data_IF_091723550889
#
_entry.id   IF_091723550889
#
_cell.length_a   1.000
_cell.length_b   1.000
_cell.length_c   1.000
_cell.angle_alpha   90.00
_cell.angle_beta   90.00
_cell.angle_gamma   90.00
#
_symmetry.space_group_name_H-M   'P 1'
#
loop_
_entity.id
_entity.type
_entity.pdbx_description
1 polymer ?
#
# COMPACT_ATOMS: atom_id res chain seq x y z
N UNK A 1 40.44 -70.93 -14.33
CA UNK A 1 39.71 -69.55 -13.21
C UNK A 1 39.34 -68.51 -13.24
N UNK A 2 38.26 -69.56 -12.81
CA UNK A 2 37.84 -69.07 -11.20
C UNK A 2 37.64 -67.42 -11.52
N UNK A 3 36.52 -66.44 -11.16
CA UNK A 3 35.74 -66.99 -10.27
C UNK A 3 33.80 -66.37 -10.07
N UNK A 4 33.34 -66.75 -9.20
CA UNK A 4 31.70 -66.38 -9.20
C UNK A 4 31.07 -65.72 -8.55
N UNK A 5 29.79 -65.29 -8.85
CA UNK A 5 29.19 -64.60 -7.94
C UNK A 5 29.18 -63.67 -7.42
N UNK A 6 27.94 -62.35 -7.06
CA UNK A 6 26.80 -62.14 -7.06
C UNK A 6 26.19 -60.81 -6.97
N UNK A 7 24.55 -60.65 -6.88
CA UNK A 7 24.12 -59.66 -6.25
C UNK A 7 24.15 -58.20 -5.86
N UNK A 8 23.41 -57.61 -6.48
CA UNK A 8 22.36 -57.07 -5.19
C UNK A 8 21.70 -55.16 -6.44
N UNK A 9 20.39 -55.86 -6.22
CA UNK A 9 19.37 -54.24 -6.39
C UNK A 9 20.02 -53.28 -5.51
N UNK A 10 19.97 -52.02 -6.59
CA UNK A 10 19.38 -50.67 -5.63
C UNK A 10 19.37 -49.24 -6.44
N UNK A 11 17.78 -49.08 -6.61
CA UNK A 11 17.70 -47.33 -6.73
C UNK A 11 17.96 -46.98 -8.29
N UNK A 12 16.68 -47.14 -8.86
CA UNK A 12 16.49 -46.28 -9.72
C UNK A 12 16.34 -44.50 -8.80
N UNK A 13 17.07 -43.84 -8.62
CA UNK A 13 16.58 -42.56 -8.14
C UNK A 13 16.16 -41.74 -9.37
N UNK A 14 15.12 -41.45 -9.41
CA UNK A 14 14.37 -40.16 -10.46
C UNK A 14 15.17 -39.09 -9.83
N UNK A 15 15.98 -38.70 -10.86
CA UNK A 15 16.45 -36.83 -11.01
C UNK A 15 15.57 -36.11 -10.74
N UNK A 16 15.23 -35.70 -9.97
CA UNK A 16 14.03 -34.65 -9.93
C UNK A 16 14.91 -33.33 -9.99
N UNK A 17 14.37 -33.17 -11.24
CA UNK A 17 14.73 -31.87 -12.00
C UNK A 17 13.97 -31.04 -11.41
N UNK A 18 13.95 -30.12 -10.39
CA UNK A 18 13.01 -29.01 -10.06
C UNK A 18 12.12 -28.74 -11.71
N UNK A 19 11.07 -28.65 -11.96
CA UNK A 19 10.41 -27.54 -12.91
C UNK A 19 10.90 -26.43 -11.95
N UNK A 20 11.92 -25.47 -12.08
CA UNK A 20 11.93 -23.96 -12.45
C UNK A 20 10.59 -23.39 -13.05
N UNK A 21 9.92 -22.64 -12.18
CA UNK A 21 8.80 -22.15 -13.02
C UNK A 21 9.53 -21.25 -14.53
N UNK A 22 9.29 -21.39 -15.32
CA UNK A 22 9.64 -20.34 -16.14
C UNK A 22 9.29 -18.90 -16.17
N UNK A 23 7.95 -18.78 -15.96
CA UNK A 23 7.61 -17.93 -15.70
C UNK A 23 7.95 -16.62 -14.45
N UNK A 24 8.09 -17.56 -13.65
CA UNK A 24 9.20 -16.82 -12.23
C UNK A 24 10.20 -16.10 -12.58
N UNK A 25 11.33 -16.90 -12.99
CA UNK A 25 13.22 -16.82 -13.98
C UNK A 25 12.45 -15.79 -15.01
N UNK A 26 11.22 -15.49 -15.84
CA UNK A 26 11.46 -15.09 -17.06
C UNK A 26 11.04 -13.61 -16.23
N UNK A 27 9.93 -13.36 -15.33
CA UNK A 27 9.20 -12.39 -14.31
C UNK A 27 10.60 -11.36 -13.70
N UNK A 28 11.57 -12.28 -13.33
CA UNK A 28 12.81 -11.91 -12.41
C UNK A 28 14.00 -11.77 -13.42
N UNK A 29 14.14 -11.69 -14.70
CA UNK A 29 14.99 -11.42 -15.32
C UNK A 29 14.50 -10.39 -16.49
N UNK A 30 13.38 -10.17 -16.76
CA UNK A 30 12.61 -8.88 -17.35
C UNK A 30 12.43 -8.21 -16.41
N UNK A 31 12.54 -7.93 -14.75
CA UNK A 31 12.43 -6.78 -14.15
C UNK A 31 14.36 -6.73 -14.31
N UNK A 32 15.62 -7.42 -14.27
CA UNK A 32 16.85 -6.87 -14.39
C UNK A 32 17.08 -6.59 -15.47
N UNK A 33 16.63 -6.52 -16.77
CA UNK A 33 17.58 -6.18 -17.76
C UNK A 33 16.45 -5.20 -18.22
N UNK A 34 15.32 -4.40 -17.84
CA UNK A 34 14.85 -3.42 -18.88
C UNK A 34 14.09 -1.98 -17.85
N UNK A 35 14.46 -2.34 -16.37
CA UNK A 35 13.94 -1.69 -15.66
C UNK A 35 14.51 -0.16 -15.25
N UNK A 36 15.60 -0.03 -15.28
CA UNK A 36 16.65 1.45 -14.94
C UNK A 36 16.47 2.56 -15.75
N UNK A 37 16.37 1.75 -17.22
CA UNK A 37 16.26 2.92 -18.25
C UNK A 37 14.73 3.57 -18.43
N UNK A 38 13.98 2.93 -17.76
CA UNK A 38 12.21 3.07 -18.09
C UNK A 38 11.18 3.48 -16.77
N UNK A 39 12.24 3.56 -15.69
CA UNK A 39 11.42 3.59 -15.01
C UNK A 39 10.60 4.96 -14.95
N UNK A 40 8.97 4.94 -14.50
CA UNK A 40 7.94 5.36 -14.97
C UNK A 40 8.45 7.21 -14.24
N UNK A 41 7.84 8.49 -14.74
CA UNK A 41 7.84 9.29 -14.10
C UNK A 41 7.87 9.49 -12.67
N UNK A 42 6.14 8.44 -12.16
CA UNK A 42 6.24 8.40 -11.33
C UNK A 42 6.84 7.86 -10.01
N UNK A 43 7.78 6.94 -10.20
CA UNK A 43 8.84 6.50 -9.84
C UNK A 43 10.52 7.32 -9.29
N UNK A 44 10.15 8.34 -9.58
CA UNK A 44 11.59 9.86 -9.75
C UNK A 44 10.37 10.42 -8.72
N UNK A 45 9.54 10.64 -8.18
CA UNK A 45 8.65 11.72 -7.48
C UNK A 45 9.68 11.36 -6.20
N UNK A 46 9.55 12.62 -5.61
CA UNK A 46 10.32 12.24 -4.58
C UNK A 46 10.03 12.70 -3.03
N UNK A 47 10.19 11.80 -2.64
CA UNK A 47 9.68 11.39 -1.04
C UNK A 47 10.18 12.17 0.10
N UNK A 48 9.34 12.68 1.13
CA UNK A 48 9.77 13.38 2.51
C UNK A 48 10.36 12.11 3.33
N UNK A 49 11.83 12.29 3.31
CA UNK A 49 12.52 11.03 4.75
C UNK A 49 11.86 11.68 5.72
N UNK A 50 12.09 10.87 6.83
CA UNK A 50 11.82 11.70 8.19
C UNK A 50 12.37 10.69 9.36
N UNK A 51 12.27 11.32 10.50
CA UNK A 51 12.61 10.28 11.52
C UNK A 51 11.81 10.11 12.16
N UNK A 52 12.08 9.20 13.39
CA UNK A 52 10.75 8.59 14.57
C UNK A 52 9.95 9.41 14.91
N UNK A 53 10.07 10.99 14.94
CA UNK A 53 9.25 11.92 15.17
C UNK A 53 8.76 12.78 14.54
N UNK A 54 8.81 12.22 13.08
CA UNK A 54 7.99 12.72 12.10
C UNK A 54 8.83 13.78 11.53
N UNK A 55 9.87 14.18 12.03
CA UNK A 55 11.01 15.24 11.54
C UNK A 55 11.51 15.39 10.11
N UNK A 56 11.61 15.94 9.00
CA UNK A 56 12.05 16.04 7.48
C UNK A 56 13.44 15.89 7.82
N UNK A 57 14.58 14.90 7.53
CA UNK A 57 15.63 14.66 7.60
C UNK A 57 16.15 15.01 5.97
N UNK A 58 15.33 14.69 4.97
CA UNK A 58 15.90 14.91 3.60
C UNK A 58 15.24 14.77 2.39
N UNK A 59 14.90 13.49 1.47
CA UNK A 59 14.28 13.54 0.34
C UNK A 59 15.14 12.62 -0.55
N UNK A 60 14.24 11.06 -0.73
CA UNK A 60 14.83 10.36 -1.84
C UNK A 60 13.66 9.90 -2.74
N UNK A 61 14.32 9.41 -3.95
CA UNK A 61 12.84 8.91 -5.35
C UNK A 61 12.07 7.99 -4.41
N UNK A 62 11.19 7.97 -4.76
CA UNK A 62 9.74 7.06 -4.40
C UNK A 62 10.89 6.05 -4.56
N UNK A 63 10.94 5.16 -5.75
CA UNK A 63 11.89 3.74 -5.77
C UNK A 63 12.76 3.49 -4.90
N UNK A 64 13.51 4.50 -4.15
CA UNK A 64 14.87 4.45 -2.93
C UNK A 64 13.59 4.21 -2.06
N UNK A 65 12.79 5.02 -1.58
CA UNK A 65 12.19 5.08 -0.23
C UNK A 65 11.20 3.47 -0.15
N UNK A 66 11.55 2.56 -1.43
CA UNK A 66 10.49 1.92 -1.05
C UNK A 66 11.47 0.62 -1.86
N UNK A 67 12.59 0.50 -1.47
CA UNK A 67 13.82 -0.48 -1.93
C UNK A 67 13.64 -1.17 -0.81
N UNK A 68 13.70 -2.31 -0.58
CA UNK A 68 14.35 -3.06 0.51
C UNK A 68 15.69 -3.28 0.83
N UNK A 69 16.14 -3.06 1.84
CA UNK A 69 17.42 -3.10 2.27
C UNK A 69 17.78 -4.35 2.90
N UNK A 70 18.02 -5.34 2.82
CA UNK A 70 18.37 -7.00 3.55
C UNK A 70 19.32 -6.62 4.22
N UNK A 71 20.14 -5.77 4.67
CA UNK A 71 21.29 -5.36 5.74
C UNK A 71 19.98 -4.60 6.99
N UNK A 72 19.16 -3.97 6.86
CA UNK A 72 18.68 -3.16 7.80
C UNK A 72 17.60 -3.81 7.84
N UNK A 73 17.05 -5.03 6.86
CA UNK A 73 15.71 -5.62 7.43
C UNK A 73 14.45 -3.98 6.85
N UNK A 74 14.42 -3.07 6.26
CA UNK A 74 13.86 -2.07 5.86
C UNK A 74 14.01 -1.31 4.67
N UNK A 75 13.41 -0.47 4.53
CA UNK A 75 13.39 0.48 3.94
C UNK A 75 13.14 1.64 4.09
N UNK A 76 13.91 2.98 3.29
CA UNK A 76 14.25 4.69 4.07
C UNK A 76 12.73 5.15 4.82
N UNK A 77 12.54 5.18 5.63
CA UNK A 77 11.15 5.98 6.83
C UNK A 77 11.27 6.99 6.24
N UNK A 78 9.90 7.39 5.67
CA UNK A 78 9.15 8.32 4.72
C UNK A 78 8.10 8.53 4.67
N UNK A 79 7.21 10.10 5.06
CA UNK A 79 6.12 10.78 5.03
C UNK A 79 4.74 9.92 3.69
N UNK A 80 3.84 9.53 4.55
CA UNK A 80 2.69 8.46 3.61
C UNK A 80 1.75 9.35 4.20
N UNK A 81 0.15 9.23 3.51
CA UNK A 81 -0.88 9.09 4.01
C UNK A 81 -2.00 8.27 3.41
N UNK A 82 -3.06 7.61 4.16
CA UNK A 82 -3.94 6.92 4.23
C UNK A 82 -5.59 7.63 4.26
N UNK A 83 -6.38 8.04 3.06
CA UNK A 83 -7.43 7.92 3.15
C UNK A 83 -8.61 6.92 3.44
N UNK A 84 -9.48 7.49 4.40
CA UNK A 84 -10.44 6.56 4.29
C UNK A 84 -11.74 7.46 4.05
N UNK A 85 -12.64 6.94 2.45
CA UNK A 85 -13.71 7.73 1.88
C UNK A 85 -14.71 7.54 2.31
N UNK A 86 -16.06 7.84 3.19
CA UNK A 86 -17.05 7.05 3.25
C UNK A 86 -18.06 8.18 2.49
N UNK A 87 -19.14 7.41 2.03
CA UNK A 87 -20.16 8.52 1.48
C UNK A 87 -20.96 8.88 2.79
N UNK A 88 -22.03 9.63 2.16
CA UNK A 88 -22.97 10.00 3.41
C UNK A 88 -24.04 8.82 3.83
N UNK A 89 -24.42 7.44 3.52
CA UNK A 89 -24.57 6.49 3.56
C UNK A 89 -23.99 5.90 4.77
N UNK A 90 -22.43 6.38 4.89
CA UNK A 90 -21.46 5.52 5.23
C UNK A 90 -20.84 4.16 5.43
N UNK A 91 -20.78 4.42 4.00
CA UNK A 91 -20.30 3.31 3.37
C UNK A 91 -18.83 3.24 2.82
N UNK A 92 -17.79 2.78 3.40
CA UNK A 92 -16.14 3.08 3.34
C UNK A 92 -15.73 2.79 1.95
N UNK A 93 -15.53 3.37 0.57
CA UNK A 93 -15.08 3.49 -0.67
C UNK A 93 -13.10 2.33 -0.57
N UNK A 94 -13.41 1.44 -0.61
CA UNK A 94 -12.39 0.54 -0.98
C UNK A 94 -12.20 0.19 -2.37
N UNK A 95 -10.89 0.36 -2.47
CA UNK A 95 -9.88 0.31 -3.97
C UNK A 95 -9.20 -1.10 -4.45
N UNK A 96 -9.33 -1.42 -5.49
CA UNK A 96 -8.47 -2.58 -5.51
C UNK A 96 -7.23 -2.20 -6.21
N UNK A 97 -6.30 -2.14 -5.98
CA UNK A 97 -5.00 -1.76 -6.58
C UNK A 97 -4.76 -2.07 -8.27
N UNK A 98 -4.18 -1.30 -9.85
CA UNK A 98 -3.94 -2.13 -10.64
C UNK A 98 -2.87 -2.64 -10.34
N UNK A 99 -2.93 -3.93 -11.46
CA UNK A 99 -1.50 -5.05 -11.53
C UNK A 99 -0.51 -4.45 -12.13
N UNK A 100 -0.23 -3.11 -12.30
CA UNK A 100 0.59 -2.15 -12.81
C UNK A 100 1.67 -1.15 -11.44
N UNK A 101 1.44 -1.81 -10.44
CA UNK A 101 1.37 -1.18 -9.19
C UNK A 101 2.62 -1.81 -8.97
N UNK A 102 3.59 -1.53 -8.28
CA UNK A 102 5.32 -1.49 -8.27
C UNK A 102 4.95 -2.45 -7.09
N UNK A 103 4.36 -1.87 -5.32
CA UNK A 103 3.75 -2.02 -4.31
C UNK A 103 2.36 -2.50 -4.56
N UNK A 104 2.45 -3.97 -4.03
CA UNK A 104 1.40 -4.54 -3.54
C UNK A 104 0.04 -4.57 -4.65
N UNK A 105 0.53 -5.24 -5.90
CA UNK A 105 -0.58 -5.26 -7.18
C UNK A 105 -1.61 -5.93 -6.93
N UNK A 106 -2.88 -5.50 -7.55
CA UNK A 106 -4.04 -6.51 -7.28
C UNK A 106 -4.85 -6.60 -6.10
N UNK A 107 -3.56 -5.71 -4.81
CA UNK A 107 -4.41 -5.77 -3.27
C UNK A 107 -5.79 -4.46 -3.05
N UNK A 108 -6.66 -5.45 -2.48
CA UNK A 108 -7.31 -4.39 -1.74
C UNK A 108 -7.10 -3.66 -0.77
N UNK A 109 -7.56 -2.41 -0.83
CA UNK A 109 -6.86 -1.10 0.74
C UNK A 109 -7.66 -0.68 0.68
N UNK A 110 -7.79 0.67 1.46
CA UNK A 110 -8.82 1.96 1.41
C UNK A 110 -8.91 2.84 0.39
N UNK A 111 -9.43 3.69 0.74
CA UNK A 111 -9.76 4.82 -0.81
C UNK A 111 -8.55 5.11 -1.63
N UNK A 112 -7.71 5.62 -0.43
CA UNK A 112 -6.25 6.16 -1.42
C UNK A 112 -5.50 6.34 -0.66
N UNK A 113 -4.33 6.06 -1.23
CA UNK A 113 -2.62 5.48 -0.30
C UNK A 113 -1.60 6.39 -0.84
N UNK A 114 -0.81 7.58 -0.37
CA UNK A 114 0.26 8.00 -1.22
C UNK A 114 1.06 8.64 -0.12
N UNK A 115 1.77 9.59 -1.03
CA UNK A 115 3.29 10.34 -0.48
C UNK A 115 2.49 12.03 -0.53
N UNK A 116 3.05 13.06 0.17
CA UNK A 116 3.16 14.12 -0.11
C UNK A 116 4.48 14.22 -0.68
N UNK A 117 4.53 15.04 -1.68
CA UNK A 117 5.93 15.06 -2.56
C UNK A 117 6.76 16.01 -1.88
N UNK A 118 8.28 16.32 -1.42
CA UNK A 118 9.21 17.04 -1.33
C UNK A 118 9.53 17.75 -2.07
N UNK A 119 8.17 18.85 -2.60
CA UNK A 119 7.85 20.39 -2.90
C UNK A 119 7.46 21.21 -1.94
N UNK A 120 7.86 22.14 -2.12
CA UNK A 120 7.33 23.60 -0.82
C UNK A 120 5.41 23.46 -0.90
N UNK A 121 4.89 23.67 -1.86
CA UNK A 121 3.20 22.62 -1.73
C UNK A 121 2.79 21.82 -0.45
N UNK A 122 3.66 20.27 -0.19
CA UNK A 122 3.53 19.27 0.23
C UNK A 122 4.28 19.04 1.48
N UNK A 123 5.33 19.95 1.38
CA UNK A 123 5.99 19.10 2.58
C UNK A 123 5.98 19.42 3.99
N UNK A 124 4.96 20.44 4.19
CA UNK A 124 4.81 21.03 5.14
C UNK A 124 3.63 20.21 6.14
N UNK A 125 3.47 19.17 6.97
CA UNK A 125 2.86 18.30 8.02
C UNK A 125 1.85 18.04 7.50
N UNK A 126 0.87 18.29 8.29
CA UNK A 126 -0.10 18.23 8.31
C UNK A 126 -1.34 18.40 6.86
N UNK A 127 -1.00 20.02 6.57
CA UNK A 127 -1.47 20.89 5.61
C UNK A 127 -0.98 20.24 4.03
N UNK A 128 0.42 19.97 4.34
CA UNK A 128 0.84 19.43 2.73
C UNK A 128 0.62 18.19 2.66
N UNK A 129 0.53 17.44 3.37
CA UNK A 129 -0.11 15.98 3.14
C UNK A 129 -1.66 16.42 2.59
N UNK A 130 -2.64 17.32 3.14
CA UNK A 130 -3.86 17.38 2.39
C UNK A 130 -3.85 18.01 1.21
N UNK A 131 -2.90 18.48 0.54
CA UNK A 131 -2.53 19.10 -0.98
C UNK A 131 -2.11 17.48 -1.80
N UNK A 132 -1.68 16.65 -1.12
CA UNK A 132 -1.04 15.83 -1.82
C UNK A 132 -2.11 14.69 -1.55
N UNK A 133 -2.90 14.78 -0.27
CA UNK A 133 -4.07 13.79 -0.55
C UNK A 133 -5.34 14.01 -1.60
N UNK A 134 -5.63 15.74 -1.80
CA UNK A 134 -6.38 15.94 -2.79
C UNK A 134 -5.54 15.85 -4.14
N UNK A 135 -4.56 15.93 -4.13
CA UNK A 135 -3.93 15.80 -5.90
C UNK A 135 -4.08 14.18 -6.34
N UNK A 136 -4.12 12.96 -5.51
CA UNK A 136 -3.86 11.68 -5.60
C UNK A 136 -5.18 11.23 -5.32
N UNK A 137 -6.39 11.86 -4.80
CA UNK A 137 -7.78 11.39 -4.80
C UNK A 137 -8.34 11.77 -6.50
N UNK A 138 -7.39 13.03 -7.28
CA UNK A 138 -7.61 13.12 -8.61
C UNK A 138 -6.83 12.01 -9.29
N UNK A 139 -5.65 11.90 -9.20
CA UNK A 139 -5.04 11.23 -9.66
C UNK A 139 -5.71 9.57 -10.29
N UNK A 140 -6.13 9.24 -8.68
CA UNK A 140 -6.23 7.81 -8.72
C UNK A 140 -7.57 7.33 -8.93
N UNK A 141 -8.69 8.26 -9.03
CA UNK A 141 -9.98 8.08 -8.49
C UNK A 141 -10.57 9.24 -9.71
N UNK A 142 -10.28 10.12 -9.82
CA UNK A 142 -10.87 10.92 -10.78
C UNK A 142 -11.68 11.55 -10.27
N UNK A 143 -11.39 12.05 -8.94
CA UNK A 143 -11.89 12.91 -8.16
C UNK A 143 -11.62 14.31 -7.81
N UNK A 144 -12.67 15.23 -9.09
CA UNK A 144 -12.29 16.49 -9.91
C UNK A 144 -11.67 17.66 -8.17
N UNK A 145 -10.68 18.35 -8.49
CA UNK A 145 -10.44 19.32 -7.54
C UNK A 145 -11.60 19.98 -6.60
N UNK A 146 -12.62 20.29 -7.11
CA UNK A 146 -13.53 21.08 -6.75
C UNK A 146 -14.61 20.17 -5.95
N UNK A 147 -14.44 19.65 -6.02
CA UNK A 147 -15.47 18.13 -5.10
C UNK A 147 -14.79 18.10 -3.80
N UNK A 148 -13.53 18.29 -3.15
CA UNK A 148 -13.11 18.33 -1.97
C UNK A 148 -11.72 19.29 -1.82
N UNK A 149 -12.37 20.40 -0.77
CA UNK A 149 -11.91 20.95 0.08
C UNK A 149 -11.20 20.95 1.09
N UNK A 150 -10.06 21.29 1.43
CA UNK A 150 -8.41 21.18 2.18
C UNK A 150 -9.42 20.79 3.33
N UNK A 151 -10.24 21.71 4.22
CA UNK A 151 -10.82 21.57 5.16
C UNK A 151 -11.45 20.86 5.69
N UNK A 152 -12.58 19.71 4.53
CA UNK A 152 -12.84 18.43 4.72
C UNK A 152 -11.99 17.60 5.42
N UNK A 153 -10.91 17.41 4.87
CA UNK A 153 -10.22 16.26 5.58
C UNK A 153 -10.02 16.27 7.25
N UNK A 154 -10.73 15.33 7.49
CA UNK A 154 -10.18 14.96 9.15
C UNK A 154 -9.35 14.34 9.41
N UNK A 155 -8.27 14.90 9.72
CA UNK A 155 -6.92 13.94 10.31
C UNK A 155 -7.50 13.57 11.81
N UNK A 156 -7.06 12.53 11.73
CA UNK A 156 -6.97 11.79 13.02
C UNK A 156 -5.82 11.58 13.81
N UNK A 157 -4.72 11.06 13.23
CA UNK A 157 -3.20 10.80 13.28
C UNK A 157 -2.80 10.10 13.07
N UNK A 158 -1.31 9.67 12.97
CA UNK A 158 -0.31 9.21 12.74
C UNK A 158 0.28 7.83 12.79
N UNK A 159 0.18 7.11 12.00
CA UNK A 159 0.57 5.23 12.28
C UNK A 159 2.08 5.38 11.50
N UNK A 160 3.00 4.57 12.25
CA UNK A 160 4.40 3.98 11.85
C UNK A 160 4.10 2.54 12.16
N UNK A 161 4.30 1.87 10.60
CA UNK A 161 4.13 0.63 10.61
C UNK A 161 5.45 0.46 9.13
N UNK A 162 6.04 -0.81 9.10
CA UNK A 162 6.85 -1.46 8.09
C UNK A 162 6.21 -2.42 7.56
N UNK A 163 6.15 -2.62 6.18
CA UNK A 163 5.31 -3.78 5.63
C UNK A 163 6.55 -4.47 4.27
N UNK A 164 6.81 -5.61 4.42
CA UNK A 164 8.10 -6.08 2.98
C UNK A 164 6.78 -6.74 2.16
N UNK A 165 7.09 -6.46 0.69
CA UNK A 165 6.08 -7.16 -0.56
C UNK A 165 7.11 -8.62 -0.39
N UNK A 166 6.12 -9.39 -0.24
CA UNK A 166 6.33 -10.52 -0.41
C UNK A 166 7.46 -11.25 -1.58
N UNK A 167 8.63 -11.68 -1.63
CA UNK A 167 9.33 -12.64 -2.35
C UNK A 167 9.52 -11.60 -3.70
N UNK A 168 9.72 -10.52 -2.93
CA UNK A 168 10.30 -8.66 -3.83
C UNK A 168 11.38 -8.17 -3.04
N UNK A 169 11.60 -7.45 -3.81
CA UNK A 169 12.40 -6.16 -3.28
C UNK A 169 11.94 -5.04 -2.52
N UNK A 170 11.05 -4.75 -2.70
CA UNK A 170 10.00 -3.70 -2.21
C UNK A 170 9.38 -3.82 -1.17
N UNK A 171 9.32 -2.69 -0.23
CA UNK A 171 8.91 -2.19 1.36
C UNK A 171 8.43 -1.31 1.50
N UNK A 172 7.56 -1.02 2.45
CA UNK A 172 6.98 -0.33 3.11
C UNK A 172 7.04 0.51 3.88
N UNK A 173 7.89 1.64 4.26
CA UNK A 173 8.45 1.79 5.58
C UNK A 173 8.08 3.12 6.09
N UNK A 174 6.76 3.53 6.73
CA UNK A 174 6.30 5.07 6.58
C UNK A 174 5.58 5.40 7.99
N UNK A 175 5.67 6.97 7.86
CA UNK A 175 4.66 7.66 8.82
C UNK A 175 3.53 8.28 8.26
N UNK A 176 2.28 7.20 8.32
CA UNK A 176 1.27 7.52 7.96
C UNK A 176 0.20 8.37 8.22
N UNK A 177 0.19 9.31 7.82
CA UNK A 177 -1.19 10.46 8.46
C UNK A 177 -2.30 9.69 7.76
N UNK A 178 -3.16 9.49 8.63
CA UNK A 178 -4.93 8.84 8.38
C UNK A 178 -5.62 10.55 8.89
N UNK A 179 -6.00 9.88 6.83
CA UNK A 179 -7.14 10.87 6.91
C UNK A 179 -8.68 10.52 6.78
N UNK A 180 -10.23 10.75 6.69
CA UNK A 180 -10.99 10.87 6.92
C UNK A 180 -11.87 11.68 6.45
N UNK A 181 -12.87 11.07 5.11
CA UNK A 181 -13.15 12.24 4.65
C UNK A 181 -15.03 11.20 4.35
N UNK A 182 -15.96 12.28 4.42
CA UNK A 182 -17.21 11.82 4.43
C UNK A 182 -18.05 12.72 3.36
N UNK A 183 -18.26 12.11 2.06
CA UNK A 183 -18.84 13.01 1.09
C UNK A 183 -19.50 12.09 -0.13
N UNK A 184 -20.34 12.16 -0.58
CA UNK A 184 -20.55 11.92 -1.99
C UNK A 184 -20.08 12.38 -3.36
N UNK A 185 -19.44 11.69 -3.97
CA UNK A 185 -18.24 12.34 -5.02
C UNK A 185 -18.29 11.58 -6.11
N UNK A 186 -18.33 12.17 -7.23
CA UNK A 186 -18.23 11.75 -8.88
C UNK A 186 -16.84 10.98 -9.02
N UNK A 187 -16.53 9.68 -9.25
CA UNK A 187 -15.72 8.75 -9.42
C UNK A 187 -15.50 8.70 -10.96
N UNK A 188 -13.93 8.45 -11.19
CA UNK A 188 -13.55 8.13 -12.75
C UNK A 188 -12.42 7.97 -12.66
N UNK A 189 -12.12 6.21 -11.54
CA UNK A 189 -10.58 5.90 -11.51
C UNK A 189 -9.85 5.57 -12.43
N UNK A 190 -8.57 6.09 -12.45
CA UNK A 190 -7.64 5.84 -13.39
C UNK A 190 -7.61 4.51 -13.66
N UNK A 191 -7.15 3.84 -14.65
CA UNK A 191 -7.31 2.11 -15.00
C UNK A 191 -5.64 1.75 -14.54
N UNK A 192 -4.86 2.32 -14.53
CA UNK A 192 -3.11 2.43 -14.75
C UNK A 192 -2.93 2.35 -12.80
N UNK A 193 -3.83 2.91 -12.40
CA UNK A 193 -3.69 3.30 -10.66
C UNK A 193 -4.51 2.32 -9.95
N UNK A 194 -6.03 1.49 -10.56
CA UNK A 194 -6.79 0.83 -9.73
C UNK A 194 -7.93 0.48 -10.50
N UNK A 195 -7.79 -0.98 -10.51
CA UNK A 195 -8.57 -1.97 -11.31
C UNK A 195 -9.94 -1.99 -10.81
N UNK A 196 -10.72 -1.78 -9.44
CA UNK A 196 -12.16 -1.58 -9.32
C UNK A 196 -12.39 -0.75 -7.76
N UNK A 197 -13.14 -0.20 -7.70
CA UNK A 197 -13.70 -0.03 -6.38
C UNK A 197 -15.14 -0.38 -6.09
N UNK A 198 -15.11 -0.48 -4.73
CA UNK A 198 -16.54 -0.69 -4.34
C UNK A 198 -17.22 0.33 -2.81
N UNK A 199 -18.21 0.08 -2.45
CA UNK A 199 -18.58 0.94 -1.36
C UNK A 199 -19.33 -0.31 -0.61
N UNK A 200 -18.55 -0.23 0.75
CA UNK A 200 -18.98 -1.40 1.47
C UNK A 200 -19.37 -0.77 2.85
N UNK A 201 -20.93 -1.10 3.23
CA UNK A 201 -21.63 -0.68 4.08
C UNK A 201 -21.03 -1.91 5.66
N UNK A 202 -20.51 -1.16 6.55
CA UNK A 202 -20.07 -1.76 8.27
C UNK A 202 -21.17 -2.94 8.00
N UNK A 203 -22.62 -3.31 7.90
CA UNK A 203 -22.79 -4.36 8.26
C UNK A 203 -22.08 -5.63 6.97
N UNK A 204 -21.83 -5.16 5.60
CA UNK A 204 -21.52 -6.43 5.05
C UNK A 204 -20.03 -6.33 5.35
N UNK A 205 -19.11 -5.94 5.55
CA UNK A 205 -17.61 -5.22 6.02
C UNK A 205 -16.91 -6.90 6.14
N UNK A 206 -17.46 -7.53 6.98
CA UNK A 206 -16.65 -8.88 7.32
C UNK A 206 -17.25 -10.10 6.28
N UNK A 207 -18.60 -10.21 5.67
CA UNK A 207 -18.86 -10.93 3.90
C UNK A 207 -17.93 -10.55 3.20
N UNK A 208 -17.74 -9.03 2.86
CA UNK A 208 -16.85 -8.75 2.25
C UNK A 208 -15.40 -8.99 2.02
N UNK A 209 -14.58 -9.26 3.35
CA UNK A 209 -13.06 -9.26 3.50
C UNK A 209 -13.19 -11.02 3.46
N UNK A 210 -14.11 -11.73 4.26
CA UNK A 210 -14.33 -13.74 4.21
C UNK A 210 -14.10 -13.46 2.47
N UNK A 211 -14.85 -12.89 1.79
CA UNK A 211 -15.27 -12.65 0.13
C UNK A 211 -13.97 -12.70 -0.40
N UNK A 212 -13.35 -11.55 -0.07
CA UNK A 212 -11.63 -11.47 -0.42
C UNK A 212 -10.91 -13.07 -0.48
N UNK A 213 -10.61 -13.51 1.04
CA UNK A 213 -10.23 -14.29 1.29
C UNK A 213 -10.16 -15.64 0.69
N UNK A 214 -12.01 -15.66 0.39
CA UNK A 214 -12.22 -17.01 0.17
C UNK A 214 -11.15 -17.54 -1.50
N UNK A 215 -11.51 -16.18 -2.51
CA UNK A 215 -11.08 -15.96 -3.97
C UNK A 215 -9.78 -15.50 -4.16
N UNK A 216 -8.57 -15.86 -3.26
CA UNK A 216 -7.51 -15.51 -3.02
C UNK A 216 -7.13 -14.21 -3.23
N UNK A 217 -8.10 -13.13 -2.87
CA UNK A 217 -7.51 -11.71 -2.90
C UNK A 217 -6.87 -11.21 -2.28
N UNK A 218 -5.62 -10.97 -1.62
CA UNK A 218 -5.02 -10.15 -1.11
C UNK A 218 -5.50 -8.84 -1.18
N UNK A 219 -5.29 -8.33 0.93
CA UNK A 219 -5.19 -6.84 1.40
C UNK A 219 -3.97 -6.33 1.63
N UNK A 220 -3.72 -5.32 1.48
CA UNK A 220 -2.43 -4.82 2.11
C UNK A 220 -2.42 -4.43 3.12
N UNK A 221 -0.99 -4.60 3.99
CA UNK A 221 -0.96 -4.85 5.01
C UNK A 221 -0.99 -3.93 6.17
N UNK A 222 -1.09 -2.10 5.51
CA UNK A 222 -1.63 -1.16 5.84
C UNK A 222 -2.85 -1.28 6.52
N UNK A 223 -3.48 -1.40 5.51
CA UNK A 223 -5.55 -1.54 5.57
C UNK A 223 -5.45 -2.39 6.50
N UNK A 224 -4.98 -3.55 7.39
CA UNK A 224 -5.15 -4.90 8.19
C UNK A 224 -4.98 -4.55 9.38
N UNK A 225 -3.65 -3.33 9.30
CA UNK A 225 -3.20 -2.86 10.70
C UNK A 225 -4.67 -1.94 10.94
N UNK A 226 -4.87 -1.17 10.19
CA UNK A 226 -6.20 -0.11 10.67
C UNK A 226 -7.10 -0.49 10.52
N UNK A 227 -7.96 -1.72 9.77
CA UNK A 227 -9.25 -2.49 10.18
C UNK A 227 -8.96 -3.25 11.58
N UNK A 228 -7.63 -3.43 11.69
CA UNK A 228 -8.21 -4.45 14.03
C UNK A 228 -7.76 -3.58 14.57
N UNK A 229 -7.07 -2.39 14.67
CA UNK A 229 -7.13 -1.27 15.74
C UNK A 229 -8.07 0.18 15.84
N UNK A 230 -8.40 0.27 14.69
CA UNK A 230 -8.88 2.28 14.47
C UNK A 230 -10.04 2.11 14.02
N UNK A 231 -10.25 1.29 12.75
CA UNK A 231 -11.40 1.31 11.86
C UNK A 231 -12.55 1.56 12.32
N UNK A 232 -13.18 0.06 13.46
CA UNK A 232 -14.39 -0.36 13.67
C UNK A 232 -14.96 0.81 14.71
N UNK A 233 -13.82 1.65 15.86
CA UNK A 233 -14.40 2.45 16.87
C UNK A 233 -14.79 3.87 15.42
N UNK A 234 -13.54 4.30 14.59
CA UNK A 234 -14.16 5.23 13.83
C UNK A 234 -15.19 4.94 13.09
N UNK A 235 -15.76 4.19 12.32
CA UNK A 235 -16.54 3.84 11.73
C UNK A 235 -17.79 3.89 12.29
N UNK A 236 -17.89 3.49 13.44
CA UNK A 236 -18.84 3.86 14.38
C UNK A 236 -19.28 4.98 14.49
N UNK A 237 -18.55 5.63 14.90
CA UNK A 237 -18.44 7.42 14.93
C UNK A 237 -18.16 8.32 13.91
N UNK A 238 -18.78 7.80 12.67
CA UNK A 238 -18.64 8.75 11.74
C UNK A 238 -18.82 10.32 11.86
N UNK A 239 -19.84 10.52 12.80
CA UNK A 239 -20.64 11.80 13.40
C UNK A 239 -19.78 12.55 14.51
N UNK A 240 -18.56 12.28 14.90
CA UNK A 240 -17.83 12.37 16.52
C UNK A 240 -16.68 12.04 16.48
N UNK A 241 -15.47 12.27 15.12
CA UNK A 241 -14.59 11.87 15.11
C UNK A 241 -13.29 12.53 15.47
N UNK A 242 -14.07 13.95 15.70
CA UNK A 242 -13.38 15.23 16.93
C UNK A 242 -12.73 14.42 18.23
N UNK A 243 -13.49 13.42 18.72
CA UNK A 243 -13.16 12.73 20.14
C UNK A 243 -12.28 11.30 20.20
N UNK A 244 -11.68 11.00 18.74
CA UNK A 244 -10.51 10.11 18.32
C UNK A 244 -9.51 11.28 17.33
N UNK A 245 -9.61 11.92 17.59
CA UNK A 245 -8.17 12.78 16.93
C UNK A 245 -7.00 12.89 18.06
N UNK A 246 -6.03 11.81 17.61
CA UNK A 246 -4.56 12.04 18.33
C UNK A 246 -3.27 12.59 17.72
N UNK A 247 -3.24 14.06 17.88
CA UNK A 247 -2.41 14.52 16.73
C UNK A 247 -0.55 14.75 17.60
N UNK A 248 -0.86 14.31 18.77
CA UNK A 248 0.39 14.28 19.20
C UNK A 248 1.04 12.87 19.28
N UNK A 249 0.69 11.34 19.20
CA UNK A 249 1.29 10.40 19.28
C UNK A 249 1.60 9.80 18.08
N UNK A 250 2.49 9.09 17.38
CA UNK A 250 2.52 8.23 16.42
C UNK A 250 2.53 6.79 16.72
N UNK A 251 1.40 6.19 16.63
CA UNK A 251 0.63 4.52 16.53
C UNK A 251 2.25 3.39 16.22
N UNK A 252 2.66 3.22 16.62
CA UNK A 252 4.01 1.83 15.99
C UNK A 252 3.22 1.15 15.99
N UNK A 253 2.65 0.12 14.71
CA UNK A 253 2.28 -0.90 14.83
C UNK A 253 2.96 -2.00 13.74
#
# INVERSE_FOLDING_TARGET
MQLLQSIAKRALRTSFVPRINSHALMSTVILDQVQEAQLTPLLREQCILVNELDQIIGAASKLDCHKWDAVTKSSPLHRAFSIFLFNTQGELLLQQRSSQKVTFPGHFTNSCCSHPLSLEVEKNGVEGAMVAARRRLEFELGIAHDQVSLDEFQYLTRIWYNGRVDGSQFAEHEIDYIFVLQKDLELKPNPDEVQRVEYVSQKRFNDFMMGLKKNDVPTTPWFNLICRNFLPVWWKNLSSLSDFKDHERIHKL
#
